data_IF_897825091099
#
_entry.id   IF_897825091099
#
_cell.length_a   1.000
_cell.length_b   1.000
_cell.length_c   1.000
_cell.angle_alpha   90.00
_cell.angle_beta   90.00
_cell.angle_gamma   90.00
#
_symmetry.space_group_name_H-M   'P 1'
#
loop_
_entity.id
_entity.type
_entity.pdbx_description
1 polymer ?
#
# COMPACT_ATOMS: atom_id res chain seq x y z
N UNK A 1 -7.20 -15.78 -30.23
CA UNK A 1 -8.33 -15.47 -28.70
C UNK A 1 -7.09 -16.16 -27.32
N UNK A 2 -6.28 -15.54 -26.71
CA UNK A 2 -5.39 -15.72 -25.82
C UNK A 2 -6.53 -16.05 -24.48
N UNK A 3 -6.38 -16.70 -23.37
CA UNK A 3 -7.47 -17.14 -22.03
C UNK A 3 -5.94 -18.06 -21.04
N UNK A 4 -5.81 -16.90 -19.96
CA UNK A 4 -5.06 -17.58 -18.54
C UNK A 4 -5.76 -17.52 -17.77
N UNK A 5 -5.96 -18.74 -16.70
CA UNK A 5 -6.64 -18.68 -15.75
C UNK A 5 -5.58 -17.98 -14.56
N UNK A 6 -5.94 -17.55 -13.28
CA UNK A 6 -5.16 -17.02 -12.29
C UNK A 6 -5.66 -18.14 -11.36
N UNK A 7 -4.84 -18.59 -10.75
CA UNK A 7 -4.98 -19.60 -9.92
C UNK A 7 -3.93 -19.69 -8.57
N UNK A 8 -3.86 -18.24 -7.72
CA UNK A 8 -2.93 -18.26 -6.58
C UNK A 8 -3.35 -18.99 -5.46
N UNK A 9 -2.22 -19.30 -4.48
CA UNK A 9 -0.32 -19.26 -5.02
C UNK A 9 0.03 -19.61 -5.71
N UNK A 10 -0.65 -20.76 -6.58
CA UNK A 10 0.07 -21.54 -7.18
C UNK A 10 0.70 -21.11 -8.93
N UNK A 11 -0.09 -21.33 -9.68
CA UNK A 11 0.35 -21.45 -11.10
C UNK A 11 0.27 -19.69 -11.59
N UNK A 12 -0.57 -18.79 -11.15
CA UNK A 12 -0.42 -17.60 -11.54
C UNK A 12 -1.21 -16.64 -10.80
N UNK A 13 -0.16 -15.49 -10.63
CA UNK A 13 -0.87 -14.48 -9.90
C UNK A 13 -1.68 -13.47 -10.83
N UNK A 14 -2.66 -13.16 -9.94
CA UNK A 14 -3.04 -11.49 -10.79
C UNK A 14 -2.25 -10.67 -11.29
N UNK A 15 -0.62 -10.94 -10.46
CA UNK A 15 -0.05 -9.65 -11.07
C UNK A 15 1.41 -10.11 -11.62
N UNK A 16 0.85 -11.73 -11.84
CA UNK A 16 1.91 -12.08 -13.55
C UNK A 16 0.83 -12.23 -14.79
N UNK A 17 -0.55 -12.03 -14.73
CA UNK A 17 -1.29 -11.98 -15.35
C UNK A 17 -1.14 -10.30 -15.80
N UNK A 18 -1.54 -9.79 -15.23
CA UNK A 18 -0.74 -8.31 -15.10
C UNK A 18 0.02 -8.03 -15.87
N UNK A 19 1.20 -8.42 -15.45
CA UNK A 19 2.72 -8.30 -16.43
C UNK A 19 2.68 -9.00 -17.88
N UNK A 20 2.39 -9.92 -17.77
CA UNK A 20 1.78 -10.73 -19.11
C UNK A 20 1.16 -9.68 -20.24
N UNK A 21 0.12 -9.00 -19.74
CA UNK A 21 -0.65 -8.47 -20.19
C UNK A 21 -0.08 -6.84 -20.66
N UNK A 22 0.48 -6.44 -19.90
CA UNK A 22 1.64 -5.12 -19.96
C UNK A 22 2.48 -5.14 -21.20
N UNK A 23 2.73 -6.45 -21.18
CA UNK A 23 3.75 -6.54 -22.15
C UNK A 23 3.32 -6.51 -23.83
N UNK A 24 2.07 -5.82 -23.97
CA UNK A 24 1.28 -5.79 -24.80
C UNK A 24 1.67 -5.04 -25.92
N UNK A 25 2.34 -4.44 -27.33
CA UNK A 25 3.13 -3.29 -27.30
C UNK A 25 1.59 -2.05 -27.99
N UNK A 26 1.93 -0.75 -27.94
CA UNK A 26 1.34 0.58 -28.15
C UNK A 26 -0.06 0.14 -26.94
N UNK A 27 -0.33 0.14 -25.73
CA UNK A 27 -0.89 0.17 -24.84
C UNK A 27 -1.16 1.75 -24.67
N UNK A 28 -2.91 1.44 -24.99
CA UNK A 28 -3.63 3.32 -25.00
C UNK A 28 -4.21 3.50 -23.69
N UNK A 29 -4.58 2.58 -23.05
CA UNK A 29 -5.20 2.46 -21.96
C UNK A 29 -5.84 1.55 -20.77
N UNK A 30 -5.79 1.85 -19.49
CA UNK A 30 -5.51 0.81 -18.03
C UNK A 30 -7.11 1.18 -17.69
N UNK A 31 -8.11 0.41 -17.45
CA UNK A 31 -9.24 0.59 -16.86
C UNK A 31 -9.03 -0.23 -15.27
N UNK A 32 -9.38 -0.26 -14.45
CA UNK A 32 -9.27 -0.80 -13.06
C UNK A 32 -10.11 -0.58 -11.95
N UNK A 33 -11.58 -1.45 -12.14
CA UNK A 33 -12.12 -1.65 -11.04
C UNK A 33 -11.96 -2.40 -9.79
N UNK A 34 -11.73 -1.39 -8.85
CA UNK A 34 -11.34 -2.51 -7.20
C UNK A 34 -12.47 -1.96 -6.24
N UNK A 35 -12.58 -2.95 -5.56
CA UNK A 35 -13.37 -2.85 -4.20
C UNK A 35 -12.82 -1.93 -3.44
N UNK A 36 -11.53 -2.41 -3.35
CA UNK A 36 -10.48 -1.15 -2.88
C UNK A 36 -8.64 -1.07 -2.66
N UNK A 37 -8.05 -0.20 -2.67
CA UNK A 37 -6.97 -0.29 -2.87
C UNK A 37 -6.37 0.11 -1.82
N UNK A 38 -5.03 -1.06 -1.48
CA UNK A 38 -3.73 -1.12 -0.25
C UNK A 38 -2.80 0.11 -1.05
N UNK A 39 -2.16 0.76 -0.21
CA UNK A 39 -0.47 0.84 -0.65
C UNK A 39 0.32 0.55 -1.20
N UNK A 40 0.88 -0.80 -0.58
CA UNK A 40 1.20 -2.32 -1.08
C UNK A 40 0.88 -2.91 -2.11
N UNK A 41 -0.34 -3.33 -2.30
CA UNK A 41 -1.25 -2.92 -3.84
C UNK A 41 -0.92 -2.48 -4.89
N UNK A 42 -0.79 -1.50 -4.67
CA UNK A 42 -0.69 -0.18 -5.71
C UNK A 42 0.75 -0.03 -6.26
N UNK A 43 1.30 -0.02 -5.18
CA UNK A 43 2.94 -0.06 -5.65
C UNK A 43 3.47 -1.15 -6.53
N UNK A 44 2.90 -2.45 -6.27
CA UNK A 44 3.49 -3.23 -7.12
C UNK A 44 2.90 -3.53 -8.73
N UNK A 45 1.43 -3.01 -8.74
CA UNK A 45 0.93 -2.81 -9.97
C UNK A 45 2.00 -1.87 -10.43
N UNK A 46 2.20 -0.64 -10.10
CA UNK A 46 2.93 0.82 -10.92
C UNK A 46 4.28 -0.03 -10.91
N UNK A 47 4.71 -0.71 -9.88
CA UNK A 47 6.33 -1.42 -10.25
C UNK A 47 6.30 -2.13 -11.70
N UNK A 48 5.32 -3.12 -11.76
CA UNK A 48 4.65 -4.12 -12.69
C UNK A 48 4.50 -3.30 -14.51
N UNK A 49 3.78 -2.27 -14.09
CA UNK A 49 3.56 -1.98 -15.25
C UNK A 49 4.73 -0.89 -15.87
N UNK A 50 5.10 -0.26 -15.12
CA UNK A 50 6.77 0.82 -15.25
C UNK A 50 7.61 -0.16 -16.03
N UNK A 51 7.65 -1.49 -15.17
CA UNK A 51 9.06 -2.12 -15.69
C UNK A 51 8.45 -3.02 -17.10
N UNK A 52 7.14 -2.93 -17.51
CA UNK A 52 7.58 -3.24 -18.66
C UNK A 52 6.44 -1.91 -20.07
N UNK A 53 6.54 -1.24 -18.98
CA UNK A 53 5.30 0.12 -19.93
C UNK A 53 6.68 1.27 -20.09
N UNK A 54 8.20 1.56 -19.26
CA UNK A 54 8.55 2.74 -18.75
C UNK A 54 6.96 3.44 -18.29
N UNK A 55 7.43 4.51 -18.91
CA UNK A 55 6.59 5.88 -18.44
C UNK A 55 4.92 6.02 -18.91
N UNK A 56 4.32 6.21 -17.71
CA UNK A 56 2.46 5.57 -17.98
C UNK A 56 1.99 7.23 -18.35
N UNK A 57 3.04 7.76 -18.43
CA UNK A 57 2.34 9.56 -18.98
C UNK A 57 1.35 9.57 -20.22
N UNK A 58 1.77 8.81 -21.17
CA UNK A 58 1.16 8.64 -22.26
C UNK A 58 -0.02 7.46 -22.28
N UNK A 59 -0.17 6.71 -21.36
CA UNK A 59 -1.79 6.38 -21.00
C UNK A 59 -2.81 6.80 -19.94
N UNK A 60 -4.09 6.50 -21.04
CA UNK A 60 -5.01 6.95 -20.02
C UNK A 60 -5.36 6.07 -18.78
N UNK A 61 -4.97 6.39 -18.14
CA UNK A 61 -4.68 5.01 -17.04
C UNK A 61 -6.62 5.12 -16.18
N UNK A 62 -7.73 4.72 -15.82
CA UNK A 62 -9.04 5.08 -15.15
C UNK A 62 -8.82 4.40 -13.52
N UNK A 63 -8.73 4.36 -12.43
CA UNK A 63 -9.11 3.82 -10.98
C UNK A 63 -10.71 4.30 -10.59
N UNK A 64 -11.46 3.18 -10.66
CA UNK A 64 -12.42 3.16 -10.09
C UNK A 64 -12.90 2.59 -9.04
N UNK A 65 -12.54 2.65 -7.93
CA UNK A 65 -12.06 2.23 -6.43
C UNK A 65 -13.52 3.07 -5.44
N UNK A 66 -14.04 2.34 -4.15
CA UNK A 66 -14.79 3.19 -3.42
C UNK A 66 -14.08 3.38 -2.05
N UNK A 67 -14.97 4.43 -1.38
CA UNK A 67 -14.93 4.20 -0.01
C UNK A 67 -15.14 3.47 1.41
N UNK A 68 -15.16 2.42 1.06
CA UNK A 68 -16.77 1.29 1.46
C UNK A 68 -15.75 0.68 2.86
N UNK A 69 -16.56 0.83 3.85
CA UNK A 69 -15.80 0.15 5.35
C UNK A 69 -14.43 0.56 5.42
N UNK A 70 -13.88 1.92 4.83
CA UNK A 70 -13.15 2.65 4.92
C UNK A 70 -11.77 1.12 5.15
N UNK A 71 -12.05 0.94 3.61
CA UNK A 71 -10.86 -0.06 3.06
C UNK A 71 -9.82 0.07 2.40
N UNK A 72 -9.75 1.43 1.11
CA UNK A 72 -8.92 2.09 0.52
C UNK A 72 -8.15 2.88 0.88
N UNK A 73 -6.82 2.75 1.01
CA UNK A 73 -6.07 3.47 2.29
C UNK A 73 -5.98 4.94 1.28
N UNK A 74 -6.21 6.25 2.06
CA UNK A 74 -6.01 7.69 1.55
C UNK A 74 -4.70 7.79 0.63
N UNK A 75 -3.93 7.43 1.63
CA UNK A 75 -2.59 7.85 0.70
C UNK A 75 -2.27 6.70 -0.70
N UNK A 76 -3.35 5.74 -0.97
CA UNK A 76 -3.00 5.40 -2.32
C UNK A 76 -3.64 6.01 -3.30
N UNK A 77 -4.92 6.68 -3.17
CA UNK A 77 -5.61 7.43 -3.85
C UNK A 77 -4.90 8.90 -3.69
N UNK A 78 -4.02 9.14 -3.20
CA UNK A 78 -3.06 10.24 -3.05
C UNK A 78 -1.72 10.24 -4.24
N UNK A 79 -1.68 9.10 -4.03
CA UNK A 79 -0.30 8.68 -4.88
C UNK A 79 -1.06 8.91 -6.47
N UNK A 80 -2.29 7.56 -6.65
CA UNK A 80 -3.15 7.81 -7.80
C UNK A 80 -3.26 9.25 -8.19
N UNK A 81 -3.73 10.41 -7.36
CA UNK A 81 -4.51 11.76 -7.85
C UNK A 81 -3.21 12.21 -8.51
N UNK A 82 -1.67 12.08 -7.75
CA UNK A 82 -0.63 12.71 -8.47
C UNK A 82 -0.13 11.82 -9.52
N UNK A 83 -0.49 10.33 -10.53
CA UNK A 83 0.07 10.06 -11.48
C UNK A 83 -0.56 11.03 -12.53
N UNK A 84 0.43 11.50 -13.46
CA UNK A 84 0.38 11.48 -15.13
C UNK A 84 -0.69 10.74 -15.52
N UNK A 85 -1.87 11.55 -16.24
CA UNK A 85 -2.37 10.96 -16.93
C UNK A 85 -3.88 9.54 -16.18
N UNK A 86 -3.30 9.90 -15.12
CA UNK A 86 -4.42 8.94 -14.22
C UNK A 86 -5.78 9.72 -13.76
N UNK A 87 -6.40 9.17 -14.17
CA UNK A 87 -8.07 9.53 -13.74
C UNK A 87 -8.49 8.51 -12.69
N UNK A 88 -8.69 9.17 -11.01
CA UNK A 88 -9.97 8.03 -9.69
C UNK A 88 -10.89 8.88 -9.57
N UNK A 89 -12.08 7.49 -9.83
CA UNK A 89 -13.08 7.84 -9.34
C UNK A 89 -13.95 7.39 -8.04
N UNK A 90 -14.49 7.44 -7.51
CA UNK A 90 -15.05 6.79 -6.41
C UNK A 90 -16.51 6.60 -6.57
N UNK A 91 -16.40 5.27 -6.52
CA UNK A 91 -18.41 5.18 -6.49
C UNK A 91 -19.05 5.26 -5.09
N UNK A 92 -19.84 6.03 -5.33
CA UNK A 92 -20.86 7.10 -4.54
C UNK A 92 -19.94 7.43 -3.25
N UNK A 93 -18.61 7.76 -3.46
CA UNK A 93 -17.70 8.48 -2.79
C UNK A 93 -18.09 9.27 -1.65
N UNK A 94 -19.16 10.78 -2.02
CA UNK A 94 -20.07 11.44 -0.92
C UNK A 94 -20.78 10.98 -0.37
N UNK A 95 -21.62 9.93 -0.56
CA UNK A 95 -22.44 9.36 -0.02
C UNK A 95 -21.98 8.19 1.17
N UNK A 96 -21.19 7.62 0.67
CA UNK A 96 -20.38 6.74 1.66
C UNK A 96 -19.26 7.68 2.54
N UNK A 97 -18.98 8.46 2.11
CA UNK A 97 -18.36 9.38 3.56
C UNK A 97 -19.36 9.95 3.95
N UNK A 98 -20.48 10.39 3.82
CA UNK A 98 -21.46 10.99 4.75
C UNK A 98 -22.12 10.12 5.63
N UNK A 99 -22.29 8.81 5.19
CA UNK A 99 -22.69 7.73 6.17
C UNK A 99 -21.51 6.74 6.42
N UNK A 100 -20.44 7.74 6.77
CA UNK A 100 -19.23 7.30 7.47
C UNK A 100 -18.74 6.11 7.09
N UNK A 101 -18.69 5.51 5.87
CA UNK A 101 -18.24 4.34 5.14
C UNK A 101 -18.45 3.53 4.97
N UNK A 102 -19.96 3.68 5.46
CA UNK A 102 -21.38 2.57 4.85
C UNK A 102 -21.80 2.60 3.73
N UNK A 103 -21.69 1.82 2.79
CA UNK A 103 -22.54 2.21 1.28
C UNK A 103 -23.83 1.69 1.78
N UNK A 104 -24.78 1.99 0.99
CA UNK A 104 -26.31 1.32 0.43
C UNK A 104 -26.01 0.68 -0.06
N UNK A 105 -25.27 0.45 -1.43
CA UNK A 105 -24.94 -1.00 -2.18
C UNK A 105 -23.40 -0.77 -2.28
N UNK A 106 -22.31 -2.14 -1.80
CA UNK A 106 -21.22 -2.57 -1.46
C UNK A 106 -20.45 -2.42 -3.06
N UNK A 107 -19.59 -1.58 -3.77
CA UNK A 107 -18.67 -1.43 -4.79
C UNK A 107 -17.84 -2.49 -4.35
N UNK A 108 -17.99 -3.89 -5.18
CA UNK A 108 -17.13 -5.05 -4.53
C UNK A 108 -16.63 -5.55 -6.16
N UNK A 109 -16.27 -4.94 -7.38
CA UNK A 109 -16.04 -5.24 -8.37
C UNK A 109 -14.25 -5.77 -7.88
N UNK A 110 -13.68 -6.48 -8.88
CA UNK A 110 -12.22 -6.64 -9.24
C UNK A 110 -11.88 -6.61 -10.48
N UNK A 111 -11.52 -5.45 -11.54
CA UNK A 111 -11.40 -5.94 -12.79
C UNK A 111 -10.43 -4.81 -13.25
N UNK A 112 -9.56 -5.20 -14.47
CA UNK A 112 -8.20 -4.54 -15.00
C UNK A 112 -8.53 -4.86 -16.75
N UNK A 113 -8.93 -4.04 -17.28
CA UNK A 113 -9.04 -3.48 -18.66
C UNK A 113 -7.92 -3.43 -19.44
N UNK A 114 -7.45 -3.76 -20.25
CA UNK A 114 -6.74 -3.09 -21.05
C UNK A 114 -6.33 -2.98 -22.75
N UNK A 115 -5.89 -1.84 -23.21
CA UNK A 115 -6.18 -2.25 -24.14
C UNK A 115 -5.38 -1.00 -24.96
N UNK A 116 -4.95 -2.19 -26.51
CA UNK A 116 -3.70 -1.29 -27.39
C UNK A 116 -4.88 -1.03 -28.59
N UNK A 117 -3.82 -0.54 -29.95
CA UNK A 117 -4.83 -0.53 -31.11
C UNK A 117 -5.18 -1.86 -31.71
N UNK A 118 -4.29 -2.90 -31.45
CA UNK A 118 -4.38 -4.19 -31.95
C UNK A 118 -5.18 -5.23 -30.69
N UNK A 119 -5.22 -5.19 -29.78
CA UNK A 119 -5.50 -5.49 -28.47
C UNK A 119 -6.66 -5.64 -27.53
N UNK A 120 -7.41 -6.19 -27.06
CA UNK A 120 -8.00 -5.91 -26.03
C UNK A 120 -8.30 -6.99 -24.94
N UNK A 121 -7.83 -6.76 -23.32
CA UNK A 121 -7.82 -7.88 -22.71
C UNK A 121 -8.58 -7.37 -21.34
N UNK A 122 -9.71 -8.60 -20.85
CA UNK A 122 -9.85 -8.32 -19.21
C UNK A 122 -9.80 -9.34 -18.63
N UNK A 123 -8.95 -8.84 -17.54
CA UNK A 123 -8.73 -9.77 -16.47
C UNK A 123 -9.69 -9.48 -15.07
N UNK A 124 -10.41 -10.58 -14.55
CA UNK A 124 -11.18 -9.97 -13.67
C UNK A 124 -11.12 -11.49 -12.51
N UNK A 125 -11.44 -11.43 -11.32
CA UNK A 125 -11.12 -12.68 -10.35
C UNK A 125 -11.91 -11.97 -9.01
N UNK A 126 -11.19 -12.57 -7.73
CA UNK A 126 -11.10 -12.34 -6.55
C UNK A 126 -10.14 -11.51 -5.72
N UNK A 127 -9.05 -11.45 -6.39
CA UNK A 127 -7.83 -10.35 -5.35
C UNK A 127 -8.12 -8.93 -5.81
N UNK A 128 -8.19 -8.40 -4.89
CA UNK A 128 -8.12 -6.85 -5.01
C UNK A 128 -7.14 -5.87 -5.02
N UNK A 129 -6.95 -5.15 -5.39
CA UNK A 129 -5.14 -3.72 -5.02
C UNK A 129 -4.71 -4.28 -3.73
N UNK A 130 -4.53 -5.29 -3.29
CA UNK A 130 -3.72 -5.65 -2.35
C UNK A 130 -2.50 -6.42 -2.60
N UNK A 131 -1.27 -6.35 -1.99
CA UNK A 131 -0.32 -6.88 -1.89
C UNK A 131 -0.93 -8.69 -1.71
N UNK A 132 -1.63 -9.20 -1.06
CA UNK A 132 -2.39 -10.16 -0.93
C UNK A 132 -3.11 -10.72 -2.17
N UNK A 133 -3.90 -9.77 -2.53
CA UNK A 133 -4.61 -10.32 -3.43
C UNK A 133 -3.91 -10.09 -5.21
N UNK A 134 -2.57 -9.46 -5.07
CA UNK A 134 -2.18 -9.63 -5.99
C UNK A 134 -1.22 -11.01 -6.20
N UNK A 135 -0.55 -10.88 -5.22
CA UNK A 135 0.31 -12.36 -5.51
C UNK A 135 0.15 -13.44 -3.87
N UNK A 136 -0.44 -13.37 -2.81
CA UNK A 136 -0.25 -14.65 -2.03
C UNK A 136 -1.50 -15.12 -1.72
N UNK A 137 -2.65 -14.16 -1.53
CA UNK A 137 -3.91 -15.03 -1.24
C UNK A 137 -4.48 -16.32 -1.98
N UNK A 138 -5.27 -16.64 -1.54
CA UNK A 138 -6.14 -17.78 -2.32
C UNK A 138 -7.06 -17.01 -3.00
N UNK A 139 -6.48 -16.69 -4.26
CA UNK A 139 -7.10 -16.05 -5.57
C UNK A 139 -7.52 -16.94 -6.32
N UNK A 140 -8.45 -16.55 -7.06
CA UNK A 140 -9.28 -17.34 -8.30
C UNK A 140 -9.58 -16.11 -9.86
N UNK A 141 -9.49 -16.00 -10.89
CA UNK A 141 -9.96 -15.43 -11.97
C UNK A 141 -9.36 -15.98 -12.97
N UNK A 142 -9.84 -15.12 -14.42
CA UNK A 142 -9.78 -15.43 -15.69
C UNK A 142 -9.18 -13.67 -16.31
N UNK A 143 -8.46 -14.08 -16.98
CA UNK A 143 -7.72 -13.07 -18.21
C UNK A 143 -8.51 -14.03 -19.88
N UNK A 144 -9.18 -12.80 -20.21
CA UNK A 144 -9.70 -13.13 -21.34
C UNK A 144 -8.51 -12.11 -22.92
N UNK A 145 -8.02 -12.07 -23.53
CA UNK A 145 -7.05 -11.61 -24.70
C UNK A 145 -8.16 -11.73 -26.22
N UNK A 146 -8.00 -10.60 -27.05
CA UNK A 146 -8.84 -11.13 -28.41
C UNK A 146 -7.63 -9.73 -28.75
N UNK A 147 -7.37 -10.46 -30.33
CA UNK A 147 -7.38 -9.78 -31.42
C UNK A 147 -8.30 -8.80 -32.43
N UNK A 148 -8.42 -7.64 -31.96
CA UNK A 148 -9.47 -6.58 -32.73
C UNK A 148 -9.68 -6.48 -34.07
N UNK A 149 -8.21 -7.20 -34.56
CA UNK A 149 -8.31 -7.05 -36.40
C UNK A 149 -8.55 -8.50 -36.83
N UNK A 150 -8.56 -9.49 -35.91
CA UNK A 150 -9.27 -11.03 -35.84
C UNK A 150 -10.26 -11.24 -35.17
N UNK A 151 -11.00 -10.12 -34.74
CA UNK A 151 -12.39 -10.30 -33.89
C UNK A 151 -13.45 -11.33 -34.59
N UNK A 152 -13.35 -11.51 -35.95
CA UNK A 152 -14.70 -12.42 -36.29
C UNK A 152 -13.98 -13.72 -35.87
N UNK A 153 -13.02 -14.04 -35.61
CA UNK A 153 -12.66 -15.42 -34.64
C UNK A 153 -13.37 -16.06 -33.68
N UNK A 154 -13.52 -14.69 -32.77
CA UNK A 154 -13.85 -15.18 -31.41
C UNK A 154 -14.97 -13.62 -31.40
N UNK A 155 -16.10 -13.76 -31.95
CA UNK A 155 -17.02 -12.97 -31.53
C UNK A 155 -17.68 -12.95 -30.40
N UNK A 156 -17.88 -13.79 -29.65
CA UNK A 156 -18.63 -14.10 -27.85
C UNK A 156 -17.59 -13.26 -26.94
N UNK A 157 -16.01 -13.67 -27.06
CA UNK A 157 -15.12 -13.25 -26.72
C UNK A 157 -15.43 -11.00 -26.75
N UNK A 158 -14.98 -10.78 -27.81
CA UNK A 158 -15.05 -9.41 -28.41
C UNK A 158 -16.70 -9.08 -27.56
N UNK A 159 -17.60 -9.56 -27.72
CA UNK A 159 -18.63 -8.72 -26.77
C UNK A 159 -18.87 -8.66 -25.65
N UNK A 160 -18.09 -10.25 -24.96
CA UNK A 160 -18.01 -10.30 -23.35
C UNK A 160 -16.89 -9.36 -22.58
N UNK A 161 -16.17 -8.85 -23.52
CA UNK A 161 -15.02 -7.71 -23.49
C UNK A 161 -16.16 -6.25 -23.23
N UNK A 162 -16.54 -6.12 -24.25
CA UNK A 162 -17.48 -4.95 -24.35
C UNK A 162 -18.35 -4.95 -24.03
N UNK A 163 -19.33 -5.67 -23.40
CA UNK A 163 -20.20 -5.49 -22.16
C UNK A 163 -19.22 -5.01 -20.66
N UNK A 164 -18.39 -5.76 -20.45
CA UNK A 164 -17.22 -5.23 -19.34
C UNK A 164 -16.88 -3.72 -19.61
N UNK A 165 -16.64 -3.36 -20.30
CA UNK A 165 -16.06 -2.36 -20.57
C UNK A 165 -17.19 -0.97 -20.43
N UNK A 166 -18.52 -1.54 -20.91
CA UNK A 166 -19.64 -0.53 -20.91
C UNK A 166 -19.95 -0.68 -19.28
N UNK A 167 -20.12 -1.73 -18.89
CA UNK A 167 -20.23 -1.80 -17.13
C UNK A 167 -19.51 -0.88 -16.73
N UNK A 168 -18.06 -0.97 -16.92
CA UNK A 168 -17.35 0.04 -15.85
C UNK A 168 -17.36 1.42 -16.82
N UNK A 169 -17.53 2.19 -17.67
CA UNK A 169 -17.97 2.98 -18.37
C UNK A 169 -19.28 3.79 -17.61
N UNK A 170 -20.27 3.23 -17.51
CA UNK A 170 -22.03 3.28 -16.69
C UNK A 170 -21.22 3.70 -15.56
N UNK A 171 -20.43 2.96 -14.80
CA UNK A 171 -20.27 3.11 -13.01
C UNK A 171 -18.79 3.90 -12.91
N UNK A 172 -18.44 4.42 -13.56
CA UNK A 172 -17.18 5.44 -13.97
C UNK A 172 -18.05 6.93 -14.44
N UNK A 173 -19.39 7.33 -15.15
CA UNK A 173 -19.80 7.82 -15.31
C UNK A 173 -20.59 8.55 -14.70
N UNK A 174 -20.90 7.75 -13.16
CA UNK A 174 -21.97 7.70 -12.22
C UNK A 174 -20.92 8.05 -10.72
N UNK A 175 -19.73 7.96 -11.20
CA UNK A 175 -18.83 7.91 -9.90
C UNK A 175 -18.50 9.22 -9.73
N UNK A 176 -17.98 9.44 -8.63
CA UNK A 176 -17.73 10.90 -7.74
C UNK A 176 -16.39 11.13 -8.24
N UNK A 177 -15.73 12.45 -8.86
CA UNK A 177 -14.40 12.30 -9.20
C UNK A 177 -14.00 12.99 -8.16
N UNK A 178 -12.42 11.96 -7.40
CA UNK A 178 -11.66 12.54 -6.63
C UNK A 178 -11.01 13.94 -6.51
N UNK A 179 -11.82 15.01 -5.96
CA UNK A 179 -11.56 16.16 -5.89
C UNK A 179 -10.51 16.25 -4.07
N UNK A 180 -9.87 16.96 -4.34
CA UNK A 180 -9.45 17.07 -3.17
C UNK A 180 -10.29 17.51 -1.48
N UNK A 181 -11.26 18.20 -1.91
CA UNK A 181 -12.12 18.21 -0.53
C UNK A 181 -12.46 17.02 -0.56
N UNK A 182 -12.62 16.29 -1.34
CA UNK A 182 -14.00 14.64 -0.99
C UNK A 182 -12.48 13.70 -0.56
N UNK A 183 -11.46 13.66 -0.96
CA UNK A 183 -10.03 13.23 -0.19
C UNK A 183 -9.82 13.71 1.05
N UNK A 184 -10.06 14.62 1.45
CA UNK A 184 -9.73 15.38 2.60
C UNK A 184 -10.82 14.81 3.48
N UNK A 185 -12.05 14.64 3.33
CA UNK A 185 -13.27 14.29 4.17
C UNK A 185 -13.09 12.34 4.15
N UNK A 186 -12.99 11.81 3.07
CA UNK A 186 -12.50 10.22 3.50
C UNK A 186 -11.15 10.28 3.91
N UNK A 187 -10.23 10.90 4.06
CA UNK A 187 -8.95 10.72 5.12
C UNK A 187 -9.29 11.55 6.39
N UNK A 188 -9.80 12.43 6.59
CA UNK A 188 -10.60 12.36 8.51
C UNK A 188 -11.12 11.25 8.41
N UNK A 189 -12.22 10.55 7.97
CA UNK A 189 -12.98 9.70 8.20
C UNK A 189 -12.24 8.44 8.46
N UNK A 190 -11.16 8.23 7.64
CA UNK A 190 -10.02 6.74 7.74
C UNK A 190 -9.58 7.14 8.76
N UNK A 191 -8.83 8.55 9.13
CA UNK A 191 -7.82 8.34 10.39
C UNK A 191 -8.15 8.57 11.39
N UNK A 192 -9.89 8.55 11.71
CA UNK A 192 -10.77 8.68 12.88
C UNK A 192 -10.27 7.92 13.50
N UNK A 193 -10.16 8.63 15.16
CA UNK A 193 -9.95 7.26 16.53
C UNK A 193 -10.70 6.13 16.34
N UNK A 194 -12.05 5.78 16.39
CA UNK A 194 -12.93 5.54 15.57
C UNK A 194 -12.58 4.28 14.86
N UNK A 195 -12.79 4.45 14.02
CA UNK A 195 -11.71 3.44 12.78
C UNK A 195 -10.45 3.16 12.94
N UNK A 196 -9.41 3.83 13.67
CA UNK A 196 -8.17 3.16 13.65
C UNK A 196 -7.97 2.23 14.96
N UNK A 197 -9.00 2.30 16.16
CA UNK A 197 -8.80 1.73 17.03
C UNK A 197 -9.33 0.57 16.75
N UNK A 198 -10.11 -0.18 15.82
CA UNK A 198 -11.08 -1.07 14.83
C UNK A 198 -10.08 -1.16 13.51
N UNK A 199 -9.59 -0.92 12.48
CA UNK A 199 -9.21 -0.67 11.38
C UNK A 199 -10.24 -1.99 10.73
N UNK A 200 -10.69 -1.90 9.88
CA UNK A 200 -11.87 -3.11 8.78
C UNK A 200 -10.60 -3.94 8.30
N UNK A 201 -10.63 -5.19 8.42
CA UNK A 201 -9.33 -6.47 7.82
C UNK A 201 -9.26 -5.92 6.37
N UNK A 202 -8.34 -6.58 5.59
CA UNK A 202 -8.10 -6.35 3.93
C UNK A 202 -7.11 -7.71 3.97
N UNK A 203 -7.38 -7.96 2.63
CA UNK A 203 -6.36 -9.52 2.21
C UNK A 203 -4.78 -9.02 2.64
N UNK A 204 -4.45 -7.71 3.31
CA UNK A 204 -3.22 -7.87 3.59
C UNK A 204 -2.69 -8.33 5.63
N UNK A 205 -3.79 -8.30 6.11
CA UNK A 205 -3.91 -9.15 7.20
C UNK A 205 -3.88 -10.00 7.12
N UNK A 206 -2.46 -10.71 7.09
CA UNK A 206 -2.07 -12.34 7.37
C UNK A 206 -2.18 -12.54 8.81
N UNK A 207 -2.25 -13.20 9.26
CA UNK A 207 -2.31 -14.03 10.52
C UNK A 207 -0.43 -14.06 11.06
N UNK A 208 0.04 -14.07 12.06
CA UNK A 208 1.49 -14.23 12.27
C UNK A 208 1.01 -15.71 12.81
N UNK A 209 2.29 -16.76 12.79
CA UNK A 209 2.46 -17.61 13.50
C UNK A 209 3.20 -17.40 14.64
N UNK A 210 3.59 -16.31 15.13
CA UNK A 210 4.63 -15.87 16.11
C UNK A 210 3.39 -15.61 17.33
N UNK A 211 3.44 -16.67 18.15
CA UNK A 211 2.17 -16.60 19.43
C UNK A 211 3.35 -16.75 20.91
N UNK A 212 4.38 -15.56 21.05
CA UNK A 212 5.18 -15.91 21.92
C UNK A 212 4.32 -14.72 22.91
N UNK A 213 4.71 -15.05 24.47
CA UNK A 213 4.11 -13.32 25.30
C UNK A 213 4.92 -12.20 24.43
N UNK A 214 4.20 -11.38 24.63
CA UNK A 214 4.34 -10.21 24.19
C UNK A 214 5.07 -9.71 22.65
N UNK A 215 4.24 -10.22 21.98
CA UNK A 215 4.15 -10.36 20.49
C UNK A 215 3.10 -9.40 19.96
N UNK A 216 3.52 -9.02 18.96
CA UNK A 216 2.53 -7.85 18.03
C UNK A 216 1.09 -9.26 17.47
N UNK A 217 -0.32 -8.73 18.28
CA UNK A 217 -1.30 -9.14 17.62
C UNK A 217 -1.51 -9.53 16.45
N UNK A 218 -2.85 -9.91 15.66
CA UNK A 218 -2.86 -9.20 14.36
C UNK A 218 -3.84 -8.29 14.37
N UNK A 219 -4.30 -7.57 15.55
CA UNK A 219 -5.24 -5.96 15.71
C UNK A 219 -3.80 -5.52 15.74
N UNK A 220 -2.98 -5.51 16.20
CA UNK A 220 -2.02 -4.46 16.54
C UNK A 220 -1.04 -4.48 15.08
N UNK A 221 -1.01 -5.41 14.14
CA UNK A 221 -0.44 -5.73 12.68
C UNK A 221 -1.57 -4.46 11.88
N UNK A 222 -2.69 -5.13 11.73
CA UNK A 222 -3.82 -4.27 11.44
C UNK A 222 -3.73 -2.62 11.66
N UNK A 223 -3.54 -2.22 12.81
CA UNK A 223 -3.48 -1.04 13.08
C UNK A 223 -1.85 -0.19 12.51
N UNK A 224 -0.63 -1.23 12.94
CA UNK A 224 0.42 -0.65 11.67
C UNK A 224 0.07 -0.47 10.31
N UNK A 225 -0.56 -1.30 9.66
CA UNK A 225 -0.95 -0.87 8.27
C UNK A 225 -1.80 -0.14 8.15
N UNK A 226 -3.07 0.45 8.94
CA UNK A 226 -3.89 1.46 8.49
C UNK A 226 -3.33 2.76 8.95
N UNK A 227 -2.69 2.86 10.23
CA UNK A 227 -2.36 4.27 10.78
C UNK A 227 -1.16 5.00 9.79
N UNK A 228 -0.98 6.15 9.67
CA UNK A 228 -0.47 6.98 8.93
C UNK A 228 1.09 7.46 9.86
N UNK A 229 0.86 7.46 11.04
CA UNK A 229 2.09 7.60 11.40
C UNK A 229 3.06 6.89 12.67
N UNK A 230 4.03 6.60 12.18
CA UNK A 230 4.38 5.56 13.68
C UNK A 230 5.93 6.61 14.19
N UNK A 231 5.78 6.10 15.46
CA UNK A 231 6.98 6.75 16.28
C UNK A 231 7.06 5.72 17.69
N UNK A 232 8.60 6.32 17.30
CA UNK A 232 9.52 5.41 18.43
C UNK A 232 11.06 6.52 19.40
N UNK A 233 10.79 6.12 20.63
CA UNK A 233 12.01 6.65 21.22
C UNK A 233 13.69 6.17 20.38
N UNK A 234 14.16 6.59 19.75
CA UNK A 234 15.46 6.07 19.49
C UNK A 234 16.36 5.10 20.79
N UNK A 235 16.50 5.91 21.58
CA UNK A 235 17.39 5.48 22.73
C UNK A 235 19.06 5.47 21.78
N UNK A 236 20.02 4.66 22.46
CA UNK A 236 21.11 4.52 22.08
C UNK A 236 21.31 3.54 20.39
N UNK A 237 21.64 4.47 19.18
CA UNK A 237 21.55 3.63 17.82
C UNK A 237 23.02 2.94 18.02
N UNK A 238 22.71 1.93 17.16
CA UNK A 238 23.84 1.60 16.86
C UNK A 238 24.89 2.13 16.40
N UNK A 239 26.18 2.36 16.64
CA UNK A 239 27.31 3.14 15.97
C UNK A 239 28.04 1.93 15.27
N UNK A 240 27.64 2.62 13.97
CA UNK A 240 28.26 1.38 12.75
C UNK A 240 28.89 2.29 11.84
N UNK A 241 29.53 3.33 11.58
CA UNK A 241 30.26 4.30 10.99
C UNK A 241 31.45 4.71 11.67
N UNK A 242 31.86 3.77 12.41
CA UNK A 242 33.47 4.11 13.00
C UNK A 242 33.33 4.81 14.44
N UNK A 243 34.59 4.62 14.25
CA UNK A 243 34.92 4.91 16.12
C UNK A 243 34.51 6.49 16.73
N UNK A 244 34.10 7.58 16.05
CA UNK A 244 33.71 8.31 16.54
C UNK A 244 32.05 9.08 15.61
N UNK A 245 31.67 8.15 14.60
CA UNK A 245 30.58 8.99 14.22
C UNK A 245 29.46 8.64 14.53
N UNK A 246 28.44 9.25 14.48
CA UNK A 246 27.26 8.81 15.01
C UNK A 246 26.41 7.88 13.97
N UNK A 247 26.20 6.85 14.53
CA UNK A 247 25.12 5.92 14.09
C UNK A 247 24.35 6.16 13.49
N UNK A 248 23.36 5.40 12.64
CA UNK A 248 21.90 5.68 11.84
C UNK A 248 21.13 4.31 11.98
N UNK A 249 21.65 2.96 12.30
CA UNK A 249 20.96 1.96 12.52
C UNK A 249 20.04 1.81 13.87
N UNK A 250 18.64 1.73 13.37
CA UNK A 250 17.80 1.78 14.50
C UNK A 250 17.14 0.43 14.76
N UNK A 251 16.98 0.01 15.52
CA UNK A 251 16.36 -1.44 16.53
C UNK A 251 14.82 -0.92 16.59
N UNK A 252 14.18 -1.77 16.31
CA UNK A 252 12.60 -1.59 15.71
C UNK A 252 11.93 -2.83 16.51
N UNK A 253 10.76 -2.99 16.93
CA UNK A 253 9.99 -4.52 17.54
C UNK A 253 9.97 -5.64 16.41
N UNK A 254 10.29 -6.35 16.59
CA UNK A 254 9.95 -7.65 15.52
C UNK A 254 8.28 -7.43 15.15
N UNK A 255 7.96 -7.22 13.55
CA UNK A 255 6.90 -7.33 12.56
C UNK A 255 6.83 -5.47 12.69
N UNK A 256 7.21 -4.30 13.11
CA UNK A 256 7.22 -3.10 12.85
C UNK A 256 7.15 -2.76 11.47
N UNK A 257 7.97 -3.93 10.50
CA UNK A 257 7.93 -3.73 9.43
C UNK A 257 7.02 -3.74 8.58
N UNK A 258 6.13 -4.21 9.17
CA UNK A 258 4.46 -4.12 8.29
C UNK A 258 3.76 -2.53 8.57
N UNK A 259 4.44 -1.85 9.08
CA UNK A 259 4.01 -0.41 9.11
C UNK A 259 4.75 0.61 7.95
N UNK A 260 6.27 0.13 7.48
CA UNK A 260 6.83 -0.22 5.93
C UNK A 260 6.49 -0.98 5.06
N UNK A 261 4.97 -1.24 4.83
CA UNK A 261 4.97 -2.04 3.70
C UNK A 261 5.33 -3.11 3.72
N UNK A 262 6.02 -4.27 4.32
CA UNK A 262 6.30 -5.37 4.45
C UNK A 262 5.43 -6.75 5.05
N UNK A 263 5.50 -8.09 4.78
CA UNK A 263 4.74 -8.98 4.70
C UNK A 263 5.01 -9.10 6.82
N UNK A 264 4.20 -9.90 7.08
CA UNK A 264 4.06 -10.04 8.57
C UNK A 264 5.05 -11.67 8.88
N UNK A 265 5.88 -12.19 7.51
CA UNK A 265 6.44 -13.35 7.90
C UNK A 265 7.67 -13.52 8.50
N UNK A 266 7.64 -15.33 8.82
CA UNK A 266 8.77 -15.73 9.15
C UNK A 266 10.02 -15.57 8.65
N UNK A 267 11.14 -14.86 9.26
CA UNK A 267 12.14 -14.34 8.79
C UNK A 267 13.30 -15.17 9.16
N UNK A 268 14.30 -16.01 8.74
CA UNK A 268 16.18 -16.28 9.42
C UNK A 268 16.62 -14.93 9.40
N UNK A 269 17.20 -14.88 11.06
CA UNK A 269 18.01 -14.00 11.21
C UNK A 269 18.94 -13.89 10.21
N UNK A 270 19.83 -12.44 9.98
CA UNK A 270 20.65 -11.56 9.11
C UNK A 270 19.83 -12.05 7.74
N UNK A 271 18.37 -12.01 7.79
CA UNK A 271 17.66 -11.59 6.21
C UNK A 271 17.48 -10.37 6.00
N UNK A 272 18.10 -9.90 4.26
CA UNK A 272 16.80 -8.42 3.97
C UNK A 272 15.59 -8.95 4.04
N UNK A 273 15.03 -7.58 4.18
CA UNK A 273 13.63 -7.25 4.53
C UNK A 273 13.11 -6.41 3.13
N UNK A 274 13.92 -5.55 2.52
CA UNK A 274 14.00 -4.48 1.31
C UNK A 274 14.29 -3.68 2.23
N UNK A 275 13.49 -2.26 1.10
CA UNK A 275 14.05 -0.63 0.53
C UNK A 275 12.80 0.05 1.40
N UNK A 276 12.88 1.14 1.83
CA UNK A 276 12.01 2.08 2.29
C UNK A 276 12.56 3.81 1.60
N UNK A 277 11.82 4.43 1.49
CA UNK A 277 12.56 5.72 1.16
C UNK A 277 11.93 6.90 1.84
N UNK A 278 13.13 7.19 2.58
CA UNK A 278 13.09 8.19 3.62
C UNK A 278 13.44 10.05 2.95
N UNK A 279 12.51 10.86 3.53
CA UNK A 279 13.07 12.36 3.46
C UNK A 279 13.34 12.80 5.08
N UNK A 280 14.13 13.47 5.29
CA UNK A 280 14.28 14.52 6.50
C UNK A 280 14.40 15.94 5.70
N UNK A 281 13.60 16.84 6.45
CA UNK A 281 14.11 18.58 6.61
C UNK A 281 14.48 19.04 4.94
N UNK A 282 13.30 18.58 4.49
CA UNK A 282 13.13 19.21 3.43
C UNK A 282 14.08 18.22 2.14
N UNK A 283 14.71 17.69 2.54
CA UNK A 283 15.81 16.87 1.39
C UNK A 283 15.10 15.57 1.16
N UNK A 284 15.91 15.30 -0.53
CA UNK A 284 15.52 14.57 -1.59
C UNK A 284 14.81 13.11 -0.39
N UNK A 285 14.32 12.20 -0.76
CA UNK A 285 14.12 10.61 -0.53
C UNK A 285 15.41 10.18 -0.81
N UNK A 286 15.90 9.20 -0.04
CA UNK A 286 16.98 8.42 0.61
C UNK A 286 16.67 6.94 0.20
N UNK A 287 17.11 6.35 0.22
CA UNK A 287 17.28 4.56 -0.02
C UNK A 287 17.25 3.81 1.54
N UNK A 288 16.87 3.52 2.23
CA UNK A 288 17.19 2.47 3.26
C UNK A 288 16.54 1.30 3.62
N UNK A 289 17.86 0.44 3.85
CA UNK A 289 17.47 -0.75 3.80
C UNK A 289 16.89 -0.81 5.12
N UNK A 290 15.95 -1.93 4.95
CA UNK A 290 15.31 -3.00 6.28
C UNK A 290 15.58 -4.30 6.67
N UNK A 291 16.25 -4.75 7.35
CA UNK A 291 16.57 -6.00 7.84
C UNK A 291 16.16 -6.92 8.99
N UNK A 292 15.76 -8.27 9.28
CA UNK A 292 15.76 -8.78 10.13
C UNK A 292 17.48 -8.94 10.93
N UNK A 293 17.09 -8.48 11.97
CA UNK A 293 18.50 -8.84 12.35
C UNK A 293 19.09 -10.09 13.47
N UNK A 294 20.23 -10.56 13.64
CA UNK A 294 20.53 -11.37 14.79
C UNK A 294 19.58 -11.79 16.03
N UNK A 295 19.99 -10.54 16.81
CA UNK A 295 18.85 -10.13 18.21
C UNK A 295 17.28 -10.50 17.59
N UNK A 296 17.01 -10.33 16.82
CA UNK A 296 15.01 -11.27 16.05
C UNK A 296 14.58 -9.79 16.41
N UNK A 297 14.89 -8.40 15.63
CA UNK A 297 14.38 -7.39 15.53
C UNK A 297 14.25 -6.65 14.50
N UNK A 298 13.79 -5.70 14.04
CA UNK A 298 13.53 -5.49 12.55
C UNK A 298 14.71 -4.17 12.66
N UNK A 299 15.70 -4.01 11.91
CA UNK A 299 16.81 -3.24 12.13
C UNK A 299 16.35 -2.29 10.69
N UNK A 300 16.35 -0.83 10.67
CA UNK A 300 16.22 -0.07 9.57
C UNK A 300 17.31 1.44 9.63
N UNK A 301 18.01 0.99 8.15
CA UNK A 301 19.16 1.96 8.33
C UNK A 301 18.74 3.32 7.90
N UNK A 302 18.55 4.48 8.84
CA UNK A 302 18.54 5.81 8.53
C UNK A 302 18.94 6.91 7.44
N UNK A 303 18.39 7.71 7.04
CA UNK A 303 19.47 8.81 6.57
C UNK A 303 20.60 9.13 7.25
N UNK A 304 22.04 9.02 6.37
CA UNK A 304 23.32 9.42 7.03
C UNK A 304 23.17 10.55 7.88
N UNK A 305 23.65 10.49 9.42
CA UNK A 305 23.75 11.86 9.90
C UNK A 305 24.87 12.63 9.88
N UNK A 306 23.92 14.09 8.68
CA UNK A 306 24.90 15.10 8.50
C UNK A 306 25.33 15.05 7.18
N UNK A 307 24.41 14.35 6.37
CA UNK A 307 24.66 13.89 5.21
C UNK A 307 23.08 13.48 4.97
N UNK A 308 21.86 14.38 4.93
CA UNK A 308 20.98 14.12 4.47
C UNK A 308 19.55 13.56 5.61
N UNK A 309 20.19 13.30 6.76
CA UNK A 309 19.74 13.31 8.37
C UNK A 309 20.34 14.15 9.45
N UNK A 310 19.92 13.85 10.86
CA UNK A 310 20.26 15.26 11.94
C UNK A 310 21.32 14.81 11.58
N UNK A 311 22.11 15.73 12.94
CA UNK A 311 23.36 15.24 13.16
C UNK A 311 23.61 14.38 14.09
N UNK A 312 22.33 13.51 15.20
CA UNK A 312 22.44 12.55 15.48
C UNK A 312 21.25 12.35 15.87
N UNK A 313 20.76 10.46 16.06
CA UNK A 313 20.16 10.49 16.49
C UNK A 313 20.00 9.76 17.67
N UNK A 314 20.64 9.85 18.80
CA UNK A 314 20.77 9.15 19.76
C UNK A 314 19.73 9.88 20.73
N UNK A 315 19.43 9.24 21.74
CA UNK A 315 18.02 9.36 22.53
C UNK A 315 17.30 10.51 21.77
N UNK A 316 16.99 10.82 20.51
CA UNK A 316 15.97 11.33 19.73
C UNK A 316 14.45 10.40 19.38
N UNK A 317 13.24 11.00 19.93
CA UNK A 317 12.52 10.71 19.46
C UNK A 317 11.98 11.10 17.95
N UNK A 318 11.68 9.71 17.29
CA UNK A 318 11.57 10.00 15.64
C UNK A 318 9.99 9.87 15.75
N UNK A 319 9.39 10.79 14.20
CA UNK A 319 8.35 10.31 13.91
C UNK A 319 8.40 9.90 12.47
N UNK A 320 8.01 8.98 11.63
CA UNK A 320 7.92 8.75 10.23
C UNK A 320 6.02 9.09 10.43
N UNK A 321 6.24 9.56 8.72
CA UNK A 321 4.66 10.34 8.48
C UNK A 321 4.80 9.53 7.42
N UNK A 322 3.95 8.20 6.81
CA UNK A 322 3.63 7.73 5.46
C UNK A 322 3.55 8.82 4.41
N UNK A 323 3.67 8.73 3.40
CA UNK A 323 3.85 10.35 1.95
C UNK A 323 3.16 9.42 1.03
N UNK A 324 3.60 7.98 0.76
CA UNK A 324 3.44 6.81 -0.30
C UNK A 324 3.36 5.66 0.20
N UNK A 325 3.59 4.73 -0.44
CA UNK A 325 3.73 2.96 -0.56
C UNK A 325 4.64 2.82 0.15
N UNK A 326 6.05 2.92 -0.09
CA UNK A 326 7.27 3.16 0.88
C UNK A 326 8.06 4.24 0.93
N UNK A 327 7.48 5.14 0.63
CA UNK A 327 7.77 6.42 1.33
C UNK A 327 7.27 7.53 2.27
N UNK A 328 8.77 7.69 3.42
CA UNK A 328 8.52 8.20 4.34
C UNK A 328 9.07 9.72 5.12
N UNK A 329 7.95 10.40 5.22
CA UNK A 329 8.89 11.68 5.94
C UNK A 329 9.73 11.58 6.97
N UNK A 330 10.12 11.38 7.89
CA UNK A 330 11.19 11.72 9.07
C UNK A 330 10.86 12.83 10.15
N UNK A 331 10.62 12.95 11.24
CA UNK A 331 11.03 14.29 11.50
C UNK A 331 11.45 13.89 13.76
N UNK A 332 12.35 15.06 13.62
CA UNK A 332 12.89 14.58 15.07
C UNK A 332 11.95 15.39 16.50
N UNK A 333 11.30 14.90 17.02
CA UNK A 333 10.34 15.47 17.97
C UNK A 333 11.00 15.57 19.04
N UNK A 334 10.74 16.66 19.96
CA UNK A 334 10.90 17.13 21.13
C UNK A 334 10.07 15.96 22.47
N UNK A 335 10.46 16.47 23.35
CA UNK A 335 9.45 15.53 24.65
C UNK A 335 8.07 15.65 25.04
N UNK A 336 7.77 17.02 23.93
CA UNK A 336 6.50 16.99 24.10
C UNK A 336 5.75 16.75 23.31
N UNK A 337 5.89 16.81 21.96
CA UNK A 337 5.41 16.28 20.92
C UNK A 337 5.41 14.63 20.81
N UNK A 338 6.96 14.17 21.73
CA UNK A 338 6.35 12.23 22.12
C UNK A 338 5.53 11.86 22.78
N UNK A 339 4.80 13.31 24.02
CA UNK A 339 3.75 12.96 24.56
C UNK A 339 2.49 13.00 24.14
N UNK A 340 2.39 14.83 22.72
CA UNK A 340 1.20 13.89 22.33
C UNK A 340 0.62 12.68 21.34
N UNK A 341 1.86 12.70 20.92
CA UNK A 341 1.91 11.24 19.80
C UNK A 341 1.70 9.94 20.90
N UNK A 342 2.34 10.04 21.82
CA UNK A 342 2.24 8.62 22.93
C UNK A 342 0.18 8.53 23.66
N UNK A 343 -0.14 10.11 23.53
CA UNK A 343 -1.58 10.45 24.06
C UNK A 343 -2.08 9.09 22.48
N UNK A 344 -2.12 10.12 21.10
CA UNK A 344 -2.55 9.13 20.06
C UNK A 344 -2.53 7.89 19.89
N UNK A 345 -1.39 7.33 19.94
CA UNK A 345 -1.49 6.00 19.86
C UNK A 345 -2.18 5.76 21.10
N UNK A 346 -2.68 6.07 21.94
CA UNK A 346 -3.39 5.23 23.34
C UNK A 346 -4.43 5.84 22.92
N UNK A 347 -4.90 6.39 22.18
CA UNK A 347 -6.19 6.52 22.05
C UNK A 347 -6.92 5.29 21.13
N UNK A 348 -6.27 5.08 20.11
CA UNK A 348 -5.90 3.86 19.09
C UNK A 348 -5.81 2.76 19.78
N UNK A 349 -5.72 3.10 20.57
CA UNK A 349 -4.59 1.41 21.53
C UNK A 349 -3.40 0.56 20.65
N UNK A 350 -3.03 1.26 20.35
CA UNK A 350 -1.43 1.47 19.45
C UNK A 350 -0.20 1.61 20.12
N UNK A 351 -0.09 1.97 21.34
CA UNK A 351 1.47 2.23 22.53
C UNK A 351 1.81 0.85 22.88
N UNK A 352 3.23 0.99 22.53
CA UNK A 352 3.32 -0.03 22.78
C UNK A 352 5.12 -0.08 23.61
N UNK A 353 5.48 -0.70 24.45
CA UNK A 353 7.29 -0.94 25.08
C UNK A 353 7.91 -1.65 24.57
N UNK A 354 9.22 -1.81 24.23
CA UNK A 354 9.95 -2.47 24.16
C UNK A 354 10.58 -3.37 25.72
N UNK A 355 10.66 -4.68 25.44
CA UNK A 355 11.43 -4.78 26.49
C UNK A 355 12.40 -5.31 26.84
N UNK A 356 13.15 -5.14 27.87
CA UNK A 356 14.99 -4.54 28.21
C UNK A 356 14.82 -3.22 28.68
N UNK A 357 14.73 -2.40 27.88
CA UNK A 357 15.29 -0.95 27.62
C UNK A 357 14.58 -0.06 28.50
N UNK A 358 13.27 -0.23 27.61
CA UNK A 358 11.91 0.20 28.43
C UNK A 358 11.54 1.26 26.88
N UNK A 359 12.08 1.42 26.15
CA UNK A 359 11.79 2.26 24.75
C UNK A 359 10.22 2.05 24.32
N UNK A 360 9.66 3.32 24.43
CA UNK A 360 8.11 3.21 23.92
C UNK A 360 8.46 3.63 22.53
N UNK A 361 7.07 3.07 21.94
CA UNK A 361 7.10 3.47 20.32
C UNK A 361 5.04 3.73 19.98
N UNK A 362 5.06 3.60 18.90
CA UNK A 362 3.03 3.52 18.61
C UNK A 362 3.15 4.09 17.10
N UNK A 363 2.02 3.40 17.31
CA UNK A 363 1.25 4.05 16.00
C UNK A 363 -0.27 4.86 15.91
N UNK A 364 -0.67 5.75 14.56
CA UNK A 364 -1.65 6.79 14.96
C UNK A 364 -1.88 7.74 13.78
#
# INVERSE_FOLDING_TARGET
>A
MEIYSVCQPSTRTTLDAIDMIAQVPDLQSIDVAAAYITSGGLQRILATLRSRIGDLTHIQTRWLTSADYCRTEPVALEVLSGLPGASVRLADGQGVVNRRGNPLKPFHPKAFLFRSAQFDYALTGSGNVSRSGLSNGCEAGLAVGIDRLAAGENARAKDTIAELRSWFTHYWSTADALTGPLLDGYRKLYESTENLQNPVPTDDDLATPYSTRGSLTSKDLQKLRACRFFWIEAGGITKNRGPHLPGNQLMMKRLSRVYFGFLPEVLHRNSPIGTVDISYSGQPLVSCSLTFSDNGMDKLVLPVPGAGGPPSYDNKNLLFKRTGAREFHLTIGSSAERTAWKKRSQAVGASFTMSGVGREWGVF
#
